data_IF_273463971992
#
_entry.id   IF_273463971992
#
_cell.length_a   1.000
_cell.length_b   1.000
_cell.length_c   1.000
_cell.angle_alpha   90.00
_cell.angle_beta   90.00
_cell.angle_gamma   90.00
#
_symmetry.space_group_name_H-M   'P 1'
#
loop_
_entity.id
_entity.type
_entity.pdbx_description
1 polymer ?
#
# COMPACT_ATOMS: atom_id res chain seq x y z
N UNK A 1 13.38 22.05 5.91
CA UNK A 1 13.04 21.32 4.94
C UNK A 1 11.20 21.57 5.45
N UNK A 2 10.71 21.34 4.03
CA UNK A 2 8.92 21.80 4.22
C UNK A 2 8.36 20.81 4.11
N UNK A 3 7.66 20.51 5.34
CA UNK A 3 6.94 19.69 5.52
C UNK A 3 5.61 19.85 4.78
N UNK A 4 5.32 18.21 3.79
CA UNK A 4 3.88 18.77 3.01
C UNK A 4 2.99 17.44 3.19
N UNK A 5 3.66 16.72 4.19
CA UNK A 5 2.71 14.79 4.39
C UNK A 5 1.02 15.17 5.25
N UNK A 6 0.78 14.19 5.40
CA UNK A 6 -0.39 14.15 6.10
C UNK A 6 -0.12 14.40 7.46
N UNK A 7 -0.46 14.33 8.30
CA UNK A 7 -0.34 14.61 10.05
C UNK A 7 -1.50 14.64 10.17
N UNK A 8 -2.51 13.96 11.52
CA UNK A 8 -3.46 13.55 12.00
C UNK A 8 -3.82 14.78 12.58
N UNK A 9 -4.70 15.33 12.42
CA UNK A 9 -5.39 16.89 13.32
C UNK A 9 -5.06 18.07 12.29
N UNK A 10 -3.88 17.79 11.22
CA UNK A 10 -3.29 19.44 10.68
C UNK A 10 -3.83 19.45 9.22
N UNK A 11 -3.95 21.00 8.99
CA UNK A 11 -4.19 21.26 7.58
C UNK A 11 -3.23 20.71 6.46
N UNK A 12 -4.32 19.68 6.00
CA UNK A 12 -2.83 19.65 4.96
C UNK A 12 -2.76 20.22 3.58
N UNK A 13 -1.70 20.37 3.04
CA UNK A 13 -1.17 21.26 1.84
C UNK A 13 -1.77 20.04 0.56
N UNK A 14 -3.04 21.01 -0.19
CA UNK A 14 -3.10 20.42 -1.06
C UNK A 14 -2.51 20.17 -2.35
N UNK A 15 -2.32 19.03 -3.34
CA UNK A 15 -1.69 18.90 -4.46
C UNK A 15 -1.32 19.77 -5.41
N UNK A 16 -2.07 20.76 -5.69
CA UNK A 16 -1.77 22.41 -5.87
C UNK A 16 -0.55 23.09 -5.27
N UNK A 17 -0.77 23.22 -4.16
CA UNK A 17 -0.11 23.97 -3.33
C UNK A 17 1.39 22.97 -3.29
N UNK A 18 1.65 21.85 -3.11
CA UNK A 18 2.71 21.12 -2.99
C UNK A 18 3.50 21.34 -4.49
N UNK A 19 2.52 21.36 -5.60
CA UNK A 19 3.30 21.49 -6.63
C UNK A 19 3.61 22.93 -7.39
N UNK A 20 3.17 23.81 -6.70
CA UNK A 20 3.88 25.53 -6.61
C UNK A 20 5.23 25.65 -5.49
N UNK A 21 4.82 24.81 -4.72
CA UNK A 21 6.42 24.66 -3.68
C UNK A 21 7.62 24.50 -4.71
N UNK A 22 6.94 23.32 -5.05
CA UNK A 22 8.67 22.28 -5.88
C UNK A 22 8.91 23.36 -7.07
N UNK A 23 7.64 23.98 -7.97
CA UNK A 23 7.89 24.98 -9.08
C UNK A 23 8.79 26.48 -8.02
N UNK A 24 8.87 26.76 -7.28
CA UNK A 24 9.22 28.21 -6.41
C UNK A 24 10.61 27.92 -6.25
N UNK A 25 10.84 26.65 -5.71
CA UNK A 25 11.89 26.06 -4.90
C UNK A 25 12.88 25.78 -6.18
N UNK A 26 12.46 25.15 -7.06
CA UNK A 26 13.00 24.76 -8.19
C UNK A 26 13.70 26.34 -9.38
N UNK A 27 12.72 27.42 -9.60
CA UNK A 27 12.79 28.72 -9.78
C UNK A 27 14.24 29.13 -8.77
N UNK A 28 14.19 28.68 -7.59
CA UNK A 28 15.12 29.73 -6.90
C UNK A 28 16.21 29.25 -7.38
N UNK A 29 16.58 28.46 -8.38
CA UNK A 29 18.05 27.40 -7.92
C UNK A 29 18.28 26.08 -7.25
N UNK A 30 17.21 26.00 -6.36
CA UNK A 30 17.57 25.32 -5.18
C UNK A 30 17.30 23.64 -5.74
N UNK A 31 18.71 23.00 -4.85
CA UNK A 31 18.71 21.12 -5.44
C UNK A 31 17.30 20.81 -4.54
N UNK A 32 15.93 20.68 -5.21
CA UNK A 32 14.79 20.09 -3.98
C UNK A 32 15.06 18.43 -4.17
N UNK A 33 14.34 17.76 -3.18
CA UNK A 33 14.03 16.57 -2.74
C UNK A 33 12.93 16.32 -2.62
N UNK A 34 11.99 15.93 -3.36
CA UNK A 34 10.51 15.87 -2.94
C UNK A 34 10.59 14.10 -2.40
N UNK A 35 10.68 13.56 -1.41
CA UNK A 35 10.70 12.47 -0.63
C UNK A 35 9.50 12.02 -0.40
N UNK A 36 9.25 10.69 -0.82
CA UNK A 36 7.82 9.86 -0.67
C UNK A 36 7.51 8.81 -0.49
N UNK A 37 6.46 8.03 0.48
CA UNK A 37 6.68 6.82 0.92
C UNK A 37 6.33 6.08 -0.14
N UNK A 38 7.43 4.73 -1.03
CA UNK A 38 7.22 3.99 -1.75
C UNK A 38 7.29 4.51 -3.13
N UNK A 39 7.24 4.00 -4.55
CA UNK A 39 7.29 4.15 -5.65
C UNK A 39 6.16 5.69 -5.73
N UNK A 40 7.02 6.40 -6.75
CA UNK A 40 6.48 7.84 -6.79
C UNK A 40 5.47 7.78 -7.42
N UNK A 41 4.84 6.98 -8.88
CA UNK A 41 3.81 7.03 -9.53
C UNK A 41 2.83 6.02 -9.51
N UNK A 42 3.09 4.76 -8.47
CA UNK A 42 1.85 4.60 -7.79
C UNK A 42 1.27 4.74 -6.68
N UNK A 43 0.28 5.52 -7.41
CA UNK A 43 -0.89 6.17 -6.33
C UNK A 43 -0.28 7.29 -5.35
N UNK A 44 1.14 7.74 -5.83
CA UNK A 44 1.93 8.98 -5.34
C UNK A 44 1.56 10.08 -5.91
N UNK A 45 0.76 10.68 -6.95
CA UNK A 45 0.50 11.83 -7.51
C UNK A 45 1.72 12.22 -8.32
N UNK A 46 2.93 11.53 -8.38
CA UNK A 46 4.04 11.97 -8.77
C UNK A 46 3.82 12.41 -10.64
N UNK A 47 3.01 11.68 -11.13
CA UNK A 47 2.97 12.80 -12.13
C UNK A 47 2.38 14.14 -12.31
N UNK A 48 1.45 14.17 -11.49
CA UNK A 48 0.96 15.75 -11.24
C UNK A 48 1.82 16.97 -10.85
N UNK A 49 3.22 16.38 -9.59
CA UNK A 49 4.27 17.00 -9.59
C UNK A 49 5.30 16.80 -11.06
N UNK A 50 5.37 15.71 -11.56
CA UNK A 50 6.48 16.26 -12.48
C UNK A 50 5.66 17.03 -13.76
N UNK A 51 4.36 16.87 -14.53
CA UNK A 51 3.35 17.75 -15.24
C UNK A 51 4.05 19.15 -14.59
N UNK A 52 3.98 20.22 -13.51
CA UNK A 52 3.81 21.26 -13.00
C UNK A 52 5.55 21.78 -13.41
N UNK A 53 6.43 20.65 -12.65
CA UNK A 53 7.85 20.78 -13.01
C UNK A 53 8.39 20.91 -15.10
N UNK A 54 7.98 19.93 -15.65
CA UNK A 54 8.22 20.09 -17.49
C UNK A 54 7.46 21.47 -17.52
N UNK A 55 6.07 22.11 -17.07
CA UNK A 55 5.05 23.26 -17.83
C UNK A 55 6.21 24.44 -17.55
N UNK A 56 7.14 24.62 -16.23
CA UNK A 56 8.01 25.79 -15.63
C UNK A 56 9.11 25.51 -16.07
N UNK A 57 9.39 24.47 -17.06
CA UNK A 57 10.73 24.58 -17.65
C UNK A 57 12.00 24.27 -16.21
N UNK A 58 11.65 23.44 -15.44
CA UNK A 58 12.88 22.89 -14.57
C UNK A 58 12.72 21.38 -14.65
N UNK A 59 14.45 20.94 -14.73
CA UNK A 59 14.71 20.04 -14.59
C UNK A 59 14.56 18.69 -13.39
N UNK A 60 14.34 17.66 -13.52
CA UNK A 60 13.92 16.76 -12.59
C UNK A 60 14.37 15.23 -13.05
N UNK A 61 14.68 14.68 -11.80
CA UNK A 61 14.89 13.15 -12.17
C UNK A 61 13.78 12.39 -10.96
N UNK A 62 13.30 11.43 -11.85
CA UNK A 62 12.70 10.61 -10.75
C UNK A 62 13.35 9.53 -10.60
N UNK A 63 13.39 9.03 -8.86
CA UNK A 63 13.99 7.89 -8.69
C UNK A 63 12.94 6.96 -8.13
N UNK A 64 12.48 5.56 -8.85
CA UNK A 64 11.95 4.64 -8.29
C UNK A 64 12.42 3.99 -6.71
N UNK A 65 11.10 3.97 -6.61
CA UNK A 65 10.49 2.81 -5.12
C UNK A 65 9.91 1.68 -5.08
N UNK A 66 9.69 0.90 -3.89
CA UNK A 66 9.42 -0.06 -3.72
C UNK A 66 7.94 0.07 -3.55
N UNK A 67 6.94 0.09 -3.85
CA UNK A 67 5.54 -0.07 -3.69
C UNK A 67 4.82 -0.90 -2.74
N UNK A 68 3.92 -0.43 -1.75
CA UNK A 68 3.66 -0.92 -0.63
C UNK A 68 2.44 -2.45 -1.53
N UNK A 69 1.95 -2.33 -2.75
CA UNK A 69 1.42 -2.97 -3.17
C UNK A 69 1.85 -4.94 -3.75
N UNK A 70 3.92 -4.53 -3.40
CA UNK A 70 4.05 -5.66 -4.12
C UNK A 70 5.72 -5.76 -1.84
N UNK A 71 5.82 -4.74 -1.58
CA UNK A 71 6.97 -4.64 -0.53
C UNK A 71 5.76 -5.52 1.08
N UNK A 72 4.62 -5.35 0.77
CA UNK A 72 3.70 -5.52 2.39
C UNK A 72 3.23 -7.14 2.19
N UNK A 73 2.86 -7.29 0.74
CA UNK A 73 2.08 -8.99 0.83
C UNK A 73 3.58 -9.84 0.82
N UNK A 74 4.77 -9.25 0.08
CA UNK A 74 6.05 -9.93 0.44
C UNK A 74 6.24 -10.62 1.87
N UNK A 75 6.50 -9.20 2.67
CA UNK A 75 6.65 -9.47 4.11
C UNK A 75 6.17 -10.33 5.02
N UNK A 76 4.95 -10.46 4.12
CA UNK A 76 3.58 -11.12 5.02
C UNK A 76 3.84 -12.77 4.23
N UNK A 77 4.69 -13.31 3.47
CA UNK A 77 5.05 -14.23 2.46
C UNK A 77 4.32 -14.72 1.75
N UNK A 78 2.87 -13.70 1.58
CA UNK A 78 2.47 -13.81 0.24
C UNK A 78 3.02 -12.85 -1.30
N UNK A 79 3.28 -14.02 -2.33
CA UNK A 79 4.16 -13.63 -3.60
C UNK A 79 2.40 -12.76 -4.56
N UNK A 80 2.75 -11.59 -4.64
CA UNK A 80 1.64 -11.05 -5.54
C UNK A 80 1.57 -11.62 -6.89
N UNK A 81 2.72 -12.88 -7.61
CA UNK A 81 2.71 -13.50 -8.78
C UNK A 81 3.18 -15.17 -7.79
N UNK A 82 2.74 -16.16 -8.79
CA UNK A 82 3.34 -17.69 -8.13
C UNK A 82 2.38 -18.60 -9.71
N UNK A 83 4.03 -19.12 -9.97
CA UNK A 83 3.77 -20.15 -11.49
C UNK A 83 2.62 -21.07 -10.95
N UNK A 84 1.68 -21.30 -11.37
CA UNK A 84 0.59 -22.29 -10.84
C UNK A 84 -0.78 -21.80 -10.51
N UNK A 85 -0.54 -20.71 -9.95
CA UNK A 85 -1.71 -19.82 -9.29
C UNK A 85 -2.18 -18.56 -9.66
N UNK A 86 -1.03 -17.82 -10.07
CA UNK A 86 -1.03 -16.19 -10.82
C UNK A 86 -0.44 -15.78 -11.62
N UNK A 87 -0.74 -15.38 -12.74
CA UNK A 87 0.11 -15.33 -13.93
C UNK A 87 0.39 -13.86 -14.22
N UNK A 88 -0.65 -12.74 -13.33
CA UNK A 88 -0.94 -11.51 -13.39
C UNK A 88 -1.11 -10.51 -11.96
N UNK A 89 -0.73 -9.56 -11.78
CA UNK A 89 -1.06 -8.94 -10.33
C UNK A 89 -1.67 -7.17 -10.86
N UNK A 90 -3.12 -7.23 -9.77
CA UNK A 90 -3.74 -6.10 -10.29
C UNK A 90 -3.34 -5.12 -9.40
N UNK A 91 -3.05 -3.63 -9.32
CA UNK A 91 -3.08 -2.60 -8.33
C UNK A 91 -4.16 -1.90 -8.32
N UNK A 92 -5.11 -1.58 -7.51
CA UNK A 92 -6.22 -0.74 -7.69
C UNK A 92 -6.71 -0.24 -6.39
N UNK A 93 -6.71 1.70 -6.50
CA UNK A 93 -7.11 2.01 -5.89
C UNK A 93 -8.89 2.12 -4.75
N UNK A 94 -8.89 1.95 -3.11
CA UNK A 94 -10.50 1.86 -2.96
C UNK A 94 -11.07 2.92 -2.87
N UNK A 95 -10.19 4.26 -2.96
CA UNK A 95 -10.66 5.70 -2.88
C UNK A 95 -11.72 6.11 -3.97
N UNK A 96 -12.98 6.24 -4.10
CA UNK A 96 -13.78 7.27 -5.26
C UNK A 96 -12.82 8.19 -5.79
N UNK A 97 -13.43 8.14 -6.85
CA UNK A 97 -12.75 9.22 -7.99
C UNK A 97 -13.49 10.58 -7.40
N UNK A 98 -12.90 11.18 -6.51
CA UNK A 98 -13.85 12.72 -6.21
C UNK A 98 -14.04 13.73 -7.30
N UNK A 99 -13.39 13.33 -8.71
CA UNK A 99 -13.15 14.36 -9.66
C UNK A 99 -14.15 14.14 -10.57
N UNK A 100 -15.13 13.10 -11.15
CA UNK A 100 -15.37 12.29 -11.90
C UNK A 100 -16.95 13.07 -11.59
N UNK A 101 -17.10 13.34 -11.80
CA UNK A 101 -18.70 14.37 -12.52
C UNK A 101 -19.20 13.64 -13.57
N UNK A 102 -19.85 12.28 -13.72
CA UNK A 102 -20.56 12.33 -14.46
C UNK A 102 -21.67 12.14 -13.82
N UNK A 103 -22.16 13.42 -13.83
CA UNK A 103 -23.39 13.51 -14.40
C UNK A 103 -23.50 13.50 -15.92
N UNK A 104 -24.25 12.78 -16.31
CA UNK A 104 -25.47 12.34 -16.86
C UNK A 104 -25.23 11.07 -17.76
N UNK A 105 -26.74 10.34 -17.66
CA UNK A 105 -27.19 8.85 -18.20
C UNK A 105 -26.39 8.00 -17.68
N UNK A 106 -27.24 6.86 -16.79
CA UNK A 106 -26.56 5.43 -16.25
C UNK A 106 -25.76 5.59 -14.96
N UNK A 107 -25.88 5.72 -13.97
CA UNK A 107 -24.80 5.79 -12.70
C UNK A 107 -23.84 5.08 -12.95
N UNK A 108 -22.56 4.56 -13.37
CA UNK A 108 -21.99 3.90 -12.81
C UNK A 108 -21.63 3.75 -11.69
N UNK A 109 -22.05 3.21 -11.02
CA UNK A 109 -21.41 2.68 -9.46
C UNK A 109 -20.03 3.33 -9.37
N UNK A 110 -19.79 3.89 -8.22
CA UNK A 110 -18.65 4.43 -7.64
C UNK A 110 -17.53 3.16 -8.01
N UNK A 111 -17.79 2.09 -7.97
CA UNK A 111 -16.97 1.00 -7.69
C UNK A 111 -16.79 0.00 -9.41
N UNK A 112 -17.36 0.43 -10.11
CA UNK A 112 -17.79 0.28 -11.73
C UNK A 112 -16.42 -0.51 -12.43
N UNK A 113 -15.20 0.02 -11.77
CA UNK A 113 -13.84 -0.66 -12.00
C UNK A 113 -13.30 -1.25 -11.67
N UNK A 114 -13.91 -2.00 -10.17
CA UNK A 114 -13.75 -2.94 -9.71
C UNK A 114 -14.23 -4.11 -10.16
N UNK A 115 -13.43 -5.18 -10.75
CA UNK A 115 -13.85 -6.50 -11.38
C UNK A 115 -12.95 -7.74 -11.30
N UNK A 116 -13.76 -9.09 -10.60
CA UNK A 116 -12.67 -10.03 -10.61
C UNK A 116 -12.15 -10.18 -12.21
N UNK A 117 -10.58 -10.24 -12.21
CA UNK A 117 -9.49 -10.51 -12.75
C UNK A 117 -8.87 -11.55 -12.78
N UNK A 118 -8.41 -12.29 -13.66
CA UNK A 118 -7.18 -13.27 -13.50
C UNK A 118 -5.94 -13.02 -12.92
N UNK A 119 -5.82 -13.75 -11.85
CA UNK A 119 -4.78 -13.58 -10.77
C UNK A 119 -4.58 -12.78 -9.61
N UNK A 120 -3.77 -12.07 -8.85
CA UNK A 120 -3.71 -11.46 -8.15
C UNK A 120 -4.25 -10.24 -8.00
N UNK A 121 -5.63 -9.62 -7.36
CA UNK A 121 -6.29 -8.06 -6.58
C UNK A 121 -5.58 -7.48 -5.64
N UNK A 122 -4.97 -6.32 -5.75
CA UNK A 122 -4.13 -5.88 -4.53
C UNK A 122 -4.74 -4.70 -4.65
N UNK A 123 -5.78 -4.16 -3.25
CA UNK A 123 -6.29 -2.72 -3.65
C UNK A 123 -5.27 -2.09 -2.27
N UNK A 124 -5.27 -1.13 -2.45
CA UNK A 124 -4.92 0.03 -1.96
C UNK A 124 -5.64 1.14 -1.35
N UNK A 125 -5.17 1.52 -0.12
CA UNK A 125 -6.75 2.96 0.62
C UNK A 125 -7.97 2.21 0.71
N UNK A 126 -8.24 1.05 0.67
CA UNK A 126 -9.29 0.33 0.51
C UNK A 126 -10.46 -0.38 1.83
N UNK A 127 -9.43 0.19 3.04
CA UNK A 127 -10.21 -0.22 4.35
C UNK A 127 -11.35 -0.53 4.67
N UNK A 128 -11.68 1.35 4.84
CA UNK A 128 -12.93 1.48 5.04
C UNK A 128 -13.90 1.14 4.16
N UNK A 129 -13.59 0.51 3.16
CA UNK A 129 -14.97 0.42 1.89
C UNK A 129 -14.13 -1.14 1.27
N UNK A 130 -14.07 -2.13 2.45
CA UNK A 130 -13.36 -3.59 2.11
C UNK A 130 -15.03 -4.26 2.11
N UNK A 131 -16.32 -3.78 2.84
CA UNK A 131 -16.99 -4.54 2.40
C UNK A 131 -18.08 -4.09 0.76
N UNK A 132 -17.77 -3.11 0.50
CA UNK A 132 -18.06 -2.56 -1.01
C UNK A 132 -17.39 -3.15 -2.07
N UNK A 133 -15.90 -3.48 -1.76
CA UNK A 133 -15.01 -3.99 -2.39
C UNK A 133 -15.90 -5.50 -2.44
N UNK A 134 -15.60 -5.90 -1.72
CA UNK A 134 -15.86 -7.65 -1.52
C UNK A 134 -17.36 -8.17 -2.20
N UNK A 135 -18.79 -7.00 -1.95
CA UNK A 135 -19.62 -7.45 -2.64
C UNK A 135 -19.21 -6.85 -3.92
N UNK A 136 -18.67 -6.08 -4.75
CA UNK A 136 -18.54 -5.35 -5.92
C UNK A 136 -17.62 -6.73 -6.92
N UNK A 137 -16.75 -7.51 -6.01
CA UNK A 137 -16.12 -8.77 -6.33
C UNK A 137 -16.86 -9.41 -6.83
N UNK A 138 -17.54 -10.25 -6.16
CA UNK A 138 -18.63 -11.06 -6.08
C UNK A 138 -19.74 -10.59 -7.54
N UNK A 139 -20.51 -9.31 -7.34
CA UNK A 139 -21.40 -8.65 -8.31
C UNK A 139 -20.44 -9.15 -9.67
N UNK A 140 -18.92 -8.86 -9.78
CA UNK A 140 -18.81 -9.14 -11.15
C UNK A 140 -18.23 -10.60 -11.62
N UNK A 141 -18.70 -11.65 -10.56
CA UNK A 141 -17.71 -13.16 -10.63
C UNK A 141 -16.64 -13.54 -10.10
N UNK A 142 -16.76 -13.05 -8.85
CA UNK A 142 -15.64 -13.50 -7.79
C UNK A 142 -16.34 -14.57 -7.26
N UNK A 143 -15.89 -16.27 -6.86
CA UNK A 143 -16.35 -16.94 -5.99
C UNK A 143 -16.04 -16.33 -4.56
N UNK A 144 -17.01 -16.42 -4.01
CA UNK A 144 -17.72 -16.00 -2.18
C UNK A 144 -16.29 -16.48 -1.50
N UNK A 145 -15.94 -17.64 -1.90
CA UNK A 145 -14.74 -18.17 -0.92
C UNK A 145 -13.44 -18.33 -1.32
N UNK A 146 -12.86 -17.08 -2.68
CA UNK A 146 -11.74 -16.47 -3.42
C UNK A 146 -10.75 -15.98 -1.71
N UNK A 147 -9.80 -16.77 -1.18
CA UNK A 147 -8.96 -15.76 -0.64
C UNK A 147 -8.75 -14.48 -0.27
N UNK A 148 -8.61 -14.32 0.78
CA UNK A 148 -8.50 -12.58 0.96
C UNK A 148 -7.32 -12.57 2.43
N UNK A 149 -6.18 -11.78 1.96
CA UNK A 149 -5.71 -10.97 3.20
C UNK A 149 -5.51 -9.88 3.49
N UNK A 150 -6.03 -9.26 4.39
CA UNK A 150 -5.86 -7.63 5.14
C UNK A 150 -4.47 -7.42 6.03
N UNK A 151 -3.71 -6.63 5.15
CA UNK A 151 -2.51 -6.74 5.90
C UNK A 151 -2.75 -4.94 6.79
N UNK A 152 -2.62 -4.97 7.58
CA UNK A 152 -2.75 -3.57 8.58
C UNK A 152 -1.15 -3.34 9.08
N UNK A 153 -1.04 -1.71 9.02
CA UNK A 153 0.52 -1.45 9.12
C UNK A 153 1.88 -2.56 9.00
N UNK A 154 1.58 -2.48 7.50
CA UNK A 154 2.49 -3.83 6.67
C UNK A 154 3.78 -2.71 6.79
N UNK A 155 4.84 -3.88 7.51
CA UNK A 155 6.80 -2.98 7.59
C UNK A 155 6.95 -1.89 8.09
N UNK A 156 5.69 -2.08 9.15
CA UNK A 156 5.57 -0.84 10.93
C UNK A 156 6.08 -1.83 11.89
N UNK A 157 6.09 -1.22 12.93
CA UNK A 157 5.42 -1.90 13.92
C UNK A 157 4.49 -1.41 14.16
N UNK A 158 3.95 -2.78 14.73
CA UNK A 158 2.23 -3.28 15.28
C UNK A 158 1.75 -3.98 13.65
N UNK A 159 2.74 -4.33 12.93
CA UNK A 159 2.03 -5.04 11.56
C UNK A 159 1.12 -6.29 11.92
N UNK A 160 -0.40 -6.50 11.34
CA UNK A 160 -0.99 -7.44 11.57
C UNK A 160 -2.01 -7.78 10.04
N UNK A 161 -1.62 -9.28 10.29
CA UNK A 161 -2.63 -10.31 9.18
C UNK A 161 -3.70 -10.78 10.08
N UNK A 162 -4.89 -10.66 9.02
CA UNK A 162 -5.54 -11.40 8.94
C UNK A 162 -6.19 -12.20 7.49
N UNK A 163 -6.58 -12.95 7.61
CA UNK A 163 -6.87 -14.19 6.68
C UNK A 163 -7.94 -14.72 6.57
N UNK A 164 -9.27 -14.85 5.53
CA UNK A 164 -10.40 -14.94 5.61
C UNK A 164 -10.57 -15.41 3.54
N UNK A 165 -12.05 -15.43 3.16
CA UNK A 165 -12.14 -15.10 2.01
C UNK A 165 -13.17 -13.86 1.49
N UNK A 166 -13.73 -13.71 0.17
CA UNK A 166 -14.43 -12.63 0.13
C UNK A 166 -15.50 -12.32 1.32
N UNK A 167 -16.55 -13.59 1.53
CA UNK A 167 -17.45 -13.79 2.01
C UNK A 167 -16.97 -13.12 3.87
N UNK A 168 -16.31 -13.89 4.43
CA UNK A 168 -15.76 -13.64 5.74
C UNK A 168 -15.25 -12.57 5.89
N UNK A 169 -14.26 -11.91 5.20
CA UNK A 169 -12.59 -11.29 5.39
C UNK A 169 -13.64 -9.75 6.26
N UNK A 170 -14.54 -9.13 5.85
CA UNK A 170 -15.11 -7.87 6.27
C UNK A 170 -15.46 -8.18 7.86
N UNK A 171 -15.71 -8.74 8.06
CA UNK A 171 -16.45 -9.61 9.32
C UNK A 171 -14.63 -9.62 10.37
N UNK A 172 -14.11 -10.53 10.00
CA UNK A 172 -12.93 -11.05 10.95
C UNK A 172 -11.78 -9.49 10.94
N UNK A 173 -12.37 -8.83 9.89
CA UNK A 173 -11.80 -7.35 10.05
C UNK A 173 -11.54 -6.49 11.08
N UNK A 174 -12.93 -6.95 11.20
CA UNK A 174 -13.85 -5.27 12.14
C UNK A 174 -13.54 -5.94 13.38
N UNK A 175 -13.91 -7.73 13.58
CA UNK A 175 -13.80 -7.93 14.87
C UNK A 175 -12.28 -8.00 15.67
N UNK A 176 -11.13 -8.47 14.65
CA UNK A 176 -9.78 -7.66 14.50
C UNK A 176 -9.47 -5.84 14.87
N UNK A 177 -10.57 -5.07 14.56
CA UNK A 177 -10.11 -4.40 14.65
C UNK A 177 -8.68 -3.43 14.26
N UNK A 178 -8.80 -3.83 12.95
CA UNK A 178 -7.62 -3.59 12.01
C UNK A 178 -7.70 -1.93 11.52
N UNK A 179 -6.79 -1.17 11.66
CA UNK A 179 -6.84 0.00 11.10
C UNK A 179 -5.88 0.43 10.08
N UNK A 180 -5.95 1.23 9.55
CA UNK A 180 -5.33 2.02 8.21
C UNK A 180 -3.66 2.57 8.89
N UNK A 181 -2.95 2.53 7.90
CA UNK A 181 -2.81 1.76 6.92
C UNK A 181 -3.02 0.57 6.46
N UNK A 182 -3.57 0.23 5.52
CA UNK A 182 -3.75 -1.34 5.22
C UNK A 182 -3.84 -1.24 3.66
N UNK A 183 -3.65 -2.86 3.21
CA UNK A 183 -3.31 -3.27 2.07
C UNK A 183 -4.80 -4.81 2.12
N UNK A 184 -5.03 -4.54 1.01
CA UNK A 184 -6.09 -6.09 0.74
C UNK A 184 -5.75 -6.81 -0.40
N UNK A 185 -5.38 -7.89 -0.60
CA UNK A 185 -4.94 -8.87 -1.55
C UNK A 185 -5.72 -9.95 -1.55
N UNK A 186 -6.44 -10.21 -2.22
CA UNK A 186 -7.68 -11.20 -3.53
C UNK A 186 -6.75 -11.98 -4.24
N UNK A 187 -7.47 -13.43 -4.05
CA UNK A 187 -7.11 -14.60 -5.22
C UNK A 187 -5.96 -15.13 -4.67
N UNK A 188 -5.93 -16.64 -5.24
CA UNK A 188 -5.08 -17.83 -4.56
C UNK A 188 -3.96 -17.49 -3.86
N UNK A 189 -3.38 -16.93 -3.98
CA UNK A 189 -1.54 -16.64 -3.52
C UNK A 189 -2.17 -15.49 -1.94
N UNK A 190 -3.58 -15.41 -1.47
CA UNK A 190 -3.65 -14.74 -0.53
C UNK A 190 -3.61 -15.78 0.58
N UNK A 191 -3.94 -17.14 0.25
CA UNK A 191 -3.63 -17.79 1.03
C UNK A 191 -2.38 -18.58 1.73
N UNK A 192 -1.70 -18.11 0.81
CA UNK A 192 -0.06 -18.57 0.39
C UNK A 192 0.48 -17.77 1.92
N UNK A 193 1.70 -18.58 2.82
CA UNK A 193 1.96 -18.26 3.90
C UNK A 193 3.79 -18.60 3.86
N UNK A 194 4.31 -17.91 3.13
CA UNK A 194 5.98 -18.32 2.65
C UNK A 194 6.83 -17.84 4.32
N UNK A 195 6.50 -17.28 4.98
CA UNK A 195 7.11 -16.56 6.42
C UNK A 195 6.50 -17.77 7.52
N UNK A 196 5.78 -18.70 7.47
CA UNK A 196 5.02 -19.97 8.46
C UNK A 196 6.36 -20.49 8.78
N UNK A 197 7.28 -20.94 8.01
CA UNK A 197 8.77 -21.86 8.24
C UNK A 197 9.80 -21.30 9.05
N UNK A 198 9.44 -19.82 8.95
CA UNK A 198 10.74 -18.57 9.84
C UNK A 198 10.03 -18.22 10.83
N UNK A 199 8.63 -19.18 11.30
CA UNK A 199 7.88 -18.10 12.77
C UNK A 199 9.07 -18.63 13.97
N UNK A 200 9.61 -18.13 14.61
CA UNK A 200 10.66 -18.08 15.47
C UNK A 200 9.88 -16.88 16.76
N UNK A 201 10.51 -17.30 17.95
CA UNK A 201 10.39 -16.84 19.48
C UNK A 201 9.98 -15.09 18.84
N UNK A 202 10.69 -14.90 18.40
CA UNK A 202 10.48 -13.00 18.28
C UNK A 202 9.67 -12.81 16.91
N UNK A 203 8.56 -13.73 16.60
CA UNK A 203 7.39 -13.20 15.85
C UNK A 203 6.91 -12.19 16.15
N UNK A 204 6.35 -10.96 15.34
CA UNK A 204 6.23 -9.88 15.41
C UNK A 204 6.44 -9.27 16.64
N UNK A 205 7.86 -9.42 17.14
CA UNK A 205 8.83 -8.22 17.89
C UNK A 205 9.43 -7.50 17.18
N UNK A 206 9.28 -6.27 17.40
CA UNK A 206 9.97 -4.95 16.32
C UNK A 206 10.83 -4.23 17.56
N UNK A 207 12.25 -4.42 17.44
CA UNK A 207 13.69 -4.11 18.35
C UNK A 207 14.42 -3.28 18.21
N UNK A 208 14.09 -2.10 18.50
CA UNK A 208 15.09 -0.90 18.22
C UNK A 208 16.02 -1.08 18.99
N UNK A 209 17.51 -0.75 17.51
CA UNK A 209 18.92 -1.59 17.74
C UNK A 209 19.32 0.20 18.47
N UNK A 210 20.45 0.18 19.55
CA UNK A 210 20.94 1.41 19.89
C UNK A 210 22.30 0.84 20.28
N UNK A 211 23.79 1.36 19.98
CA UNK A 211 24.69 1.26 19.80
C UNK A 211 25.94 1.37 18.71
N UNK A 212 27.07 0.79 19.07
CA UNK A 212 27.85 0.98 17.53
C UNK A 212 27.32 0.14 16.36
N UNK A 213 27.40 0.60 15.24
CA UNK A 213 27.09 -0.18 13.80
C UNK A 213 27.66 -1.54 14.15
N UNK A 214 28.94 -2.20 14.35
CA UNK A 214 29.06 -3.27 14.31
C UNK A 214 27.88 -4.83 15.62
N UNK A 215 27.77 -3.48 16.75
CA UNK A 215 27.42 -3.97 17.63
C UNK A 215 25.33 -4.57 17.15
N UNK A 216 25.10 -3.38 16.52
CA UNK A 216 23.58 -3.01 16.11
C UNK A 216 23.86 -4.70 14.62
N UNK A 217 24.92 -4.56 13.81
CA UNK A 217 24.47 -5.40 12.87
C UNK A 217 24.61 -6.80 13.54
N UNK A 218 25.00 -6.91 14.74
CA UNK A 218 25.24 -8.73 14.85
C UNK A 218 24.06 -8.82 15.71
N UNK A 219 23.40 -8.16 16.36
CA UNK A 219 21.91 -7.43 17.11
C UNK A 219 20.84 -7.81 16.27
N UNK A 220 20.74 -7.47 15.14
CA UNK A 220 19.95 -7.38 13.80
C UNK A 220 20.10 -9.19 13.00
N UNK A 221 20.99 -9.53 12.72
CA UNK A 221 21.33 -11.12 11.97
C UNK A 221 20.41 -11.65 13.10
N UNK A 222 20.54 -11.62 15.08
CA UNK A 222 20.17 -12.51 15.93
C UNK A 222 18.91 -12.38 15.89
N UNK A 223 17.91 -11.27 15.71
CA UNK A 223 16.85 -11.00 16.07
C UNK A 223 16.25 -11.69 14.47
N UNK A 224 16.60 -11.70 13.67
CA UNK A 224 16.46 -12.12 12.18
C UNK A 224 16.09 -13.17 12.36
N UNK A 225 17.01 -13.94 12.51
CA UNK A 225 17.23 -15.87 13.02
C UNK A 225 15.99 -16.38 13.72
N UNK A 226 15.64 -14.93 15.15
CA UNK A 226 14.58 -15.66 15.80
C UNK A 226 12.82 -15.16 15.17
N UNK A 227 13.07 -14.68 13.91
CA UNK A 227 11.70 -14.17 13.31
C UNK A 227 11.41 -12.85 13.59
N UNK A 228 12.46 -12.14 14.92
CA UNK A 228 12.16 -10.55 14.71
C UNK A 228 12.46 -9.78 13.77
N UNK A 229 11.98 -8.23 13.59
CA UNK A 229 12.65 -7.04 12.93
C UNK A 229 13.61 -5.77 13.88
N UNK A 230 14.29 -6.09 13.25
CA UNK A 230 15.40 -4.52 13.69
C UNK A 230 15.08 -3.56 13.14
N UNK A 231 15.40 -2.06 13.58
CA UNK A 231 15.45 -0.83 13.32
C UNK A 231 16.23 -0.14 13.56
#
# INVERSE_FOLDING_TARGET
>A
RIYVGKQAGSHYKKQPEINEILVEEGRRGNMVVRLKGGDPFVFGRGGEEVTALLEAGIPFQVIPGITSAVAVPEVCGIPVTHRGTSRSFHVITGHKRADIHRSDEGGLDDYDYIRNQEGTSVFLMGLNRLPQIMERLVQTGAEEHTPVAVISKGTMPGQRIVRGDIQTIADKVNEAKLESPAIIVVGENAALDFTAPNRGPLQNVHVGLVGTPKLREKMRVAIDALGGQSY
#
